data_IF_929257468894
#
_entry.id   IF_929257468894
#
_cell.length_a   1.000
_cell.length_b   1.000
_cell.length_c   1.000
_cell.angle_alpha   90.00
_cell.angle_beta   90.00
_cell.angle_gamma   90.00
#
_symmetry.space_group_name_H-M   'P 1'
#
loop_
_entity.id
_entity.type
_entity.pdbx_description
1 polymer ?
#
# COMPACT_ATOMS: atom_id res chain seq x y z
N UNK A 1 -16.29 -11.67 -12.26
CA UNK A 1 -15.14 -12.10 -11.71
C UNK A 1 -14.59 -10.66 -11.39
N UNK A 2 -14.16 -10.54 -10.59
CA UNK A 2 -13.30 -9.44 -9.82
C UNK A 2 -12.39 -8.66 -10.87
N UNK A 3 -12.30 -7.81 -11.79
CA UNK A 3 -11.19 -7.24 -12.98
C UNK A 3 -10.04 -7.05 -12.16
N UNK A 4 -10.39 -6.14 -11.43
CA UNK A 4 -9.33 -5.20 -10.12
C UNK A 4 -9.71 -5.27 -8.55
N UNK A 5 -8.64 -5.35 -7.93
CA UNK A 5 -8.51 -5.56 -7.16
C UNK A 5 -7.36 -3.91 -6.53
N UNK A 6 -8.09 -3.89 -5.54
CA UNK A 6 -7.34 -2.36 -5.11
C UNK A 6 -6.26 -2.80 -3.61
N UNK A 7 -5.12 -2.50 -3.73
CA UNK A 7 -4.67 -2.97 -1.80
C UNK A 7 -4.45 -1.94 -1.54
N UNK A 8 -4.80 -1.53 0.24
CA UNK A 8 -5.08 0.19 0.19
C UNK A 8 -4.32 -0.09 1.56
N UNK A 9 -2.49 0.52 1.54
CA UNK A 9 -1.73 0.76 2.18
C UNK A 9 -1.88 1.72 3.38
N UNK A 10 -2.16 1.40 4.50
CA UNK A 10 -1.99 2.93 5.21
C UNK A 10 -0.84 3.62 5.40
N UNK A 11 -0.87 5.16 5.97
CA UNK A 11 0.90 5.61 6.72
C UNK A 11 0.98 5.35 7.87
N UNK A 12 1.59 6.22 8.46
CA UNK A 12 2.22 6.47 9.88
C UNK A 12 1.42 5.39 10.89
N UNK A 13 1.66 4.84 11.42
CA UNK A 13 0.37 3.75 12.59
C UNK A 13 -0.09 2.81 11.65
N UNK A 14 0.16 2.80 10.60
CA UNK A 14 -0.17 1.24 10.19
C UNK A 14 -1.77 0.58 10.15
N UNK A 15 -2.39 1.35 10.69
CA UNK A 15 -4.12 0.65 10.20
C UNK A 15 -4.90 0.77 9.29
N UNK A 16 -5.15 0.05 8.92
CA UNK A 16 -5.76 -0.75 7.77
C UNK A 16 -7.62 0.71 7.87
N UNK A 17 -7.63 0.43 9.03
CA UNK A 17 -9.27 1.33 9.68
C UNK A 17 -8.80 2.97 8.91
N UNK A 18 -8.05 3.21 8.44
CA UNK A 18 -7.63 4.39 7.65
C UNK A 18 -8.33 4.65 6.25
N UNK A 19 -8.97 3.37 5.77
CA UNK A 19 -9.03 3.02 4.79
C UNK A 19 -10.96 2.70 4.89
N UNK A 20 -11.40 2.47 5.95
CA UNK A 20 -12.88 2.49 6.67
C UNK A 20 -14.23 2.87 5.19
N UNK A 21 -13.66 3.74 5.00
CA UNK A 21 -15.23 5.00 4.42
C UNK A 21 -14.57 4.30 2.61
N UNK A 22 -13.21 4.37 2.32
CA UNK A 22 -13.32 3.97 0.96
C UNK A 22 -13.17 2.79 0.40
N UNK A 23 -12.83 1.34 1.58
CA UNK A 23 -13.17 0.15 0.81
C UNK A 23 -14.75 -0.27 0.63
N UNK A 24 -15.80 0.27 1.18
CA UNK A 24 -17.08 -0.01 1.05
C UNK A 24 -17.22 0.67 -0.32
N UNK A 25 -17.19 1.76 -0.71
CA UNK A 25 -17.11 3.00 -1.97
C UNK A 25 -16.47 2.45 -2.75
N UNK A 26 -15.41 1.39 -2.71
CA UNK A 26 -14.75 1.12 -3.94
C UNK A 26 -15.65 -0.27 -4.43
N UNK A 27 -15.71 -1.36 -3.19
CA UNK A 27 -16.62 -2.46 -3.58
C UNK A 27 -18.07 -2.25 -4.42
N UNK A 28 -18.81 -0.85 -3.98
CA UNK A 28 -20.00 -0.45 -4.16
C UNK A 28 -20.12 0.02 -6.39
N UNK A 29 -18.99 0.58 -6.11
CA UNK A 29 -18.51 1.05 -7.65
C UNK A 29 -18.14 0.56 -8.86
N UNK A 30 -18.31 -0.63 -8.34
CA UNK A 30 -17.94 -1.82 -9.62
C UNK A 30 -17.42 -3.13 -9.60
N UNK A 31 -16.96 -4.11 -10.45
CA UNK A 31 -16.02 -5.30 -10.07
C UNK A 31 -14.96 -5.63 -9.78
N UNK A 32 -15.30 -4.41 -7.75
CA UNK A 32 -13.46 -4.76 -7.77
C UNK A 32 -13.52 -5.29 -6.65
N UNK A 33 -12.38 -5.64 -5.77
CA UNK A 33 -12.10 -5.84 -4.15
C UNK A 33 -11.26 -4.73 -4.13
N UNK A 34 -11.20 -4.71 -2.54
CA UNK A 34 -10.60 -3.88 -2.12
C UNK A 34 -10.30 -4.23 -0.81
N UNK A 35 -8.62 -4.47 -0.72
CA UNK A 35 -7.86 -4.94 0.59
C UNK A 35 -7.08 -4.19 1.42
N UNK A 36 -7.57 -3.28 2.27
CA UNK A 36 -6.99 -2.45 3.39
C UNK A 36 -5.87 -3.47 4.21
N UNK A 37 -5.04 -2.99 4.35
CA UNK A 37 -3.45 -3.55 4.60
C UNK A 37 -3.78 -3.13 6.20
N UNK A 38 -3.37 -4.07 7.43
CA UNK A 38 -2.94 -3.61 8.65
C UNK A 38 -1.26 -3.83 8.52
N UNK A 39 -0.32 -2.59 8.80
CA UNK A 39 1.29 -2.77 8.61
C UNK A 39 1.43 -3.32 10.52
N UNK A 40 2.64 -3.44 10.24
CA UNK A 40 3.16 -4.14 11.88
C UNK A 40 3.60 -2.82 12.44
N UNK A 41 3.27 -1.75 12.76
CA UNK A 41 3.47 -0.36 12.72
C UNK A 41 3.76 -0.41 14.63
N UNK A 42 3.06 -1.42 15.28
CA UNK A 42 3.82 -1.17 16.49
C UNK A 42 4.80 -1.84 17.05
N UNK A 43 5.42 -3.06 15.83
CA UNK A 43 6.93 -3.49 16.51
C UNK A 43 7.62 -2.43 16.03
N UNK A 44 8.90 -2.03 16.39
CA UNK A 44 9.59 -1.01 16.29
C UNK A 44 10.94 -1.89 15.28
N UNK A 45 10.94 -3.08 15.60
CA UNK A 45 12.14 -4.05 15.23
C UNK A 45 11.40 -4.38 13.46
N UNK A 46 9.90 -4.06 12.90
CA UNK A 46 9.92 -3.98 11.93
C UNK A 46 10.64 -3.21 10.53
N UNK A 47 10.48 -3.56 9.65
CA UNK A 47 11.16 -3.06 8.62
C UNK A 47 10.18 -2.71 7.60
N UNK A 48 11.07 -1.42 6.61
CA UNK A 48 10.39 -1.69 5.05
C UNK A 48 9.73 -2.79 4.33
N UNK A 49 10.62 -3.58 4.24
CA UNK A 49 10.73 -4.66 3.57
C UNK A 49 9.67 -5.63 4.24
N UNK A 50 9.89 -5.89 5.53
CA UNK A 50 8.31 -6.33 6.51
C UNK A 50 7.12 -6.05 6.33
N UNK A 51 7.31 -4.80 6.12
CA UNK A 51 5.99 -3.94 5.44
C UNK A 51 5.38 -4.19 3.77
N UNK A 52 6.39 -4.58 3.27
CA UNK A 52 6.05 -4.89 1.77
C UNK A 52 5.73 -6.21 1.69
N UNK A 53 6.24 -7.25 2.88
CA UNK A 53 6.15 -8.80 2.81
C UNK A 53 4.80 -8.91 2.97
N UNK A 54 4.18 -8.22 4.43
CA UNK A 54 2.84 -7.97 4.70
C UNK A 54 1.53 -7.94 3.66
N UNK A 55 1.94 -6.66 2.71
CA UNK A 55 0.96 -6.28 1.78
C UNK A 55 0.98 -7.61 0.54
N UNK A 56 2.48 -7.84 0.39
CA UNK A 56 2.11 -9.42 -0.84
C UNK A 56 1.22 -10.42 -0.44
N UNK A 57 1.68 -10.84 0.90
CA UNK A 57 0.53 -11.58 1.15
C UNK A 57 -0.22 -11.37 1.40
N UNK A 58 -1.02 -10.48 1.29
CA UNK A 58 -2.46 -10.06 1.60
C UNK A 58 -3.19 -10.23 0.20
N UNK A 59 -2.27 -9.85 -1.19
CA UNK A 59 -3.16 -9.88 -2.16
C UNK A 59 -2.54 -11.30 -2.92
N UNK A 60 -1.68 -12.34 -2.61
CA UNK A 60 -1.20 -13.63 -2.87
C UNK A 60 -2.59 -13.98 -3.21
N UNK A 61 -3.47 -14.27 -2.19
CA UNK A 61 -4.55 -15.19 -2.16
C UNK A 61 -5.43 -14.62 -3.62
N UNK A 62 -5.24 -13.45 -3.94
CA UNK A 62 -6.15 -12.95 -5.27
C UNK A 62 -6.35 -13.33 -6.72
N UNK A 63 -6.89 -13.76 -7.44
CA UNK A 63 -7.46 -14.67 -9.15
C UNK A 63 -7.39 -12.94 -9.86
N UNK A 64 -7.76 -11.73 -8.83
CA UNK A 64 -7.82 -10.50 -10.29
C UNK A 64 -6.88 -10.62 -11.40
N UNK A 65 -6.94 -9.79 -12.13
CA UNK A 65 -6.26 -9.64 -13.28
C UNK A 65 -5.31 -8.39 -13.53
N UNK A 66 -5.82 -7.48 -12.72
CA UNK A 66 -5.23 -6.70 -12.39
C UNK A 66 -4.87 -6.06 -10.76
N UNK A 67 -4.27 -5.66 -10.38
CA UNK A 67 -3.70 -5.21 -9.47
C UNK A 67 -3.93 -3.74 -9.40
N UNK A 68 -3.99 -2.82 -8.34
CA UNK A 68 -3.43 -1.41 -8.24
C UNK A 68 -3.70 -1.10 -6.41
N UNK A 69 -1.77 -0.71 -6.63
CA UNK A 69 -1.39 -0.71 -5.21
C UNK A 69 -1.68 1.40 -4.45
N UNK A 70 -2.57 1.03 -4.06
CA UNK A 70 -2.77 2.74 -3.36
C UNK A 70 -2.53 2.72 -1.71
N UNK A 71 -1.31 3.99 -1.85
CA UNK A 71 -0.62 4.19 -0.81
C UNK A 71 -0.82 5.62 -0.49
N UNK A 72 -0.88 5.77 1.20
CA UNK A 72 -1.05 7.02 2.01
C UNK A 72 0.05 7.88 2.64
N UNK A 73 0.26 8.91 2.54
CA UNK A 73 1.63 9.45 3.56
C UNK A 73 2.51 8.40 3.37
N UNK A 74 3.38 8.03 4.75
CA UNK A 74 4.49 6.74 4.66
C UNK A 74 4.15 5.57 3.88
N UNK A 75 3.30 5.63 4.08
CA UNK A 75 2.80 4.05 3.01
C UNK A 75 3.31 3.97 1.54
N UNK A 76 4.05 6.05 1.12
CA UNK A 76 4.56 5.67 -0.26
C UNK A 76 6.04 4.96 -0.30
N UNK A 77 7.08 5.08 0.84
CA UNK A 77 8.23 4.05 1.09
C UNK A 77 8.07 2.54 0.91
N UNK A 78 6.47 2.14 1.45
CA UNK A 78 6.26 0.71 1.30
C UNK A 78 5.70 0.42 0.14
N UNK A 79 5.06 1.10 -0.85
CA UNK A 79 4.49 0.73 -2.51
C UNK A 79 5.61 0.22 -3.42
N UNK A 80 6.34 0.85 -3.49
CA UNK A 80 7.91 0.97 -4.52
C UNK A 80 8.40 -0.49 -4.47
N UNK A 81 8.35 -0.69 -3.14
CA UNK A 81 8.99 -1.78 -2.90
C UNK A 81 8.26 -3.39 -2.78
N UNK A 82 6.78 -3.19 -3.39
CA UNK A 82 5.83 -4.13 -3.45
C UNK A 82 5.53 -4.55 -4.95
N UNK A 83 5.89 -3.21 -5.29
CA UNK A 83 6.20 -3.28 -7.17
C UNK A 83 7.05 -3.73 -7.82
N UNK A 84 8.68 -4.04 -6.44
CA UNK A 84 9.29 -4.62 -7.23
C UNK A 84 9.64 -5.92 -7.44
N UNK A 85 8.23 -6.32 -6.11
CA UNK A 85 8.51 -8.13 -6.06
C UNK A 85 7.03 -8.51 -6.49
N UNK A 86 6.45 -7.78 -7.24
CA UNK A 86 5.20 -8.93 -7.58
C UNK A 86 4.75 -7.89 -9.18
N UNK A 87 4.13 -8.20 -9.82
CA UNK A 87 3.22 -7.09 -10.95
C UNK A 87 2.58 -6.74 -10.34
N UNK A 88 2.63 -4.92 -10.69
CA UNK A 88 1.52 -4.12 -10.61
C UNK A 88 0.62 -3.40 -11.67
N UNK A 89 -0.40 -3.55 -11.77
CA UNK A 89 -1.11 -2.47 -12.82
C UNK A 89 -1.19 -1.10 -13.15
N UNK A 90 -1.15 -0.40 -11.74
CA UNK A 90 -1.22 1.05 -11.68
C UNK A 90 -0.80 1.18 -9.55
N UNK A 91 0.13 2.07 -9.63
CA UNK A 91 0.46 2.46 -8.61
C UNK A 91 0.06 4.02 -8.35
N UNK A 92 -0.94 4.05 -6.83
CA UNK A 92 -1.42 5.31 -6.94
C UNK A 92 -1.10 5.97 -5.46
N UNK A 93 -0.83 6.86 -5.74
CA UNK A 93 0.08 7.79 -3.99
C UNK A 93 -0.90 8.92 -3.88
N UNK A 94 -1.62 8.53 -2.79
CA UNK A 94 -2.86 9.59 -2.01
C UNK A 94 -1.82 10.36 -1.09
N UNK A 95 -1.88 11.38 -1.48
CA UNK A 95 -0.84 12.51 -0.26
C UNK A 95 0.24 11.47 0.04
N UNK A 96 1.00 10.84 -0.70
CA UNK A 96 2.12 10.33 0.22
C UNK A 96 3.25 10.70 0.10
N UNK A 97 4.13 10.21 0.64
CA UNK A 97 5.55 10.50 0.90
C UNK A 97 6.34 9.79 -0.85
N UNK A 98 6.79 10.86 -1.21
CA UNK A 98 7.56 9.89 -2.86
C UNK A 98 8.68 10.03 -1.87
N UNK A 99 9.62 8.71 -2.01
CA UNK A 99 11.21 8.75 -1.82
C UNK A 99 11.78 9.21 -3.48
N UNK A 100 13.33 9.23 -3.37
CA UNK A 100 14.19 8.91 -4.37
C UNK A 100 14.42 7.20 -3.76
N UNK A 101 15.23 6.88 -4.75
CA UNK A 101 15.80 5.33 -4.68
C UNK A 101 16.70 5.11 -3.59
N UNK A 102 16.37 4.37 -2.20
CA UNK A 102 17.65 4.24 -1.14
C UNK A 102 17.48 5.40 0.01
N UNK A 103 16.50 6.01 -0.33
CA UNK A 103 16.14 7.20 0.73
C UNK A 103 15.34 6.67 2.04
N UNK A 104 15.35 6.61 3.08
CA UNK A 104 14.85 6.19 4.08
C UNK A 104 13.74 7.08 4.68
N UNK A 105 12.43 6.79 5.28
CA UNK A 105 11.44 7.79 5.75
C UNK A 105 11.98 9.36 6.83
N UNK A 106 12.96 8.98 7.53
CA UNK A 106 13.43 10.19 7.98
C UNK A 106 14.77 11.00 7.18
N UNK A 107 14.96 10.68 6.19
CA UNK A 107 15.65 11.67 5.14
C UNK A 107 15.08 12.59 4.06
N UNK A 108 13.74 12.15 3.93
CA UNK A 108 12.83 12.64 2.77
C UNK A 108 12.31 14.25 3.87
N UNK A 109 12.38 14.26 4.93
CA UNK A 109 12.02 16.12 4.93
C UNK A 109 13.40 16.96 4.56
N UNK A 110 14.76 16.41 3.94
CA UNK A 110 15.30 17.55 3.82
C UNK A 110 15.32 16.84 2.24
N UNK A 111 15.18 16.15 2.07
CA UNK A 111 15.58 15.49 0.64
C UNK A 111 14.71 15.85 -0.49
N UNK A 112 13.50 15.37 -0.09
CA UNK A 112 12.50 15.22 -1.28
C UNK A 112 10.77 16.04 -0.99
N UNK A 113 10.78 15.91 0.67
CA UNK A 113 9.38 16.51 1.45
C UNK A 113 9.54 17.36 2.52
#
# INVERSE_FOLDING_TARGET
>A
MQDVTFVLIPGAGGSAWYWHLVEPELRQRGWYEAIPVSLPAADDSASLADYAAVVIRAVRKQKSRRLVVVAQSLGGFTAPLVCEQIPVSLLVMVNAMIPKPGETPGEWWRDTG
#
